data_IF_595760034504
#
_entry.id   IF_595760034504
#
_cell.length_a   1.000
_cell.length_b   1.000
_cell.length_c   1.000
_cell.angle_alpha   90.00
_cell.angle_beta   90.00
_cell.angle_gamma   90.00
#
_symmetry.space_group_name_H-M   'P 1'
#
loop_
_entity.id
_entity.type
_entity.pdbx_description
1 polymer ?
#
# COMPACT_ATOMS: atom_id res chain seq x y z
N UNK A 1 17.07 -10.42 -10.35
CA UNK A 1 15.99 -11.01 -10.70
C UNK A 1 15.66 -10.72 -9.12
N UNK A 2 14.83 -10.41 -8.47
CA UNK A 2 14.31 -10.77 -7.48
C UNK A 2 12.55 -11.38 -7.96
N UNK A 3 11.99 -12.18 -7.30
CA UNK A 3 11.22 -13.05 -7.31
C UNK A 3 10.20 -12.95 -6.24
N UNK A 4 9.14 -12.31 -6.17
CA UNK A 4 7.89 -12.03 -5.03
C UNK A 4 7.49 -12.94 -4.78
N UNK A 5 6.99 -13.75 -3.92
CA UNK A 5 5.64 -14.23 -3.92
C UNK A 5 4.32 -13.73 -4.40
N UNK A 6 3.80 -14.40 -5.21
CA UNK A 6 2.39 -13.76 -5.85
C UNK A 6 1.48 -13.62 -5.09
N UNK A 7 1.59 -14.61 -4.38
CA UNK A 7 0.36 -14.69 -3.11
C UNK A 7 0.76 -14.62 -1.65
N UNK A 8 0.72 -13.62 -1.10
CA UNK A 8 0.94 -13.18 0.21
C UNK A 8 0.02 -13.04 1.24
N UNK A 9 0.25 -12.65 2.61
CA UNK A 9 -0.79 -12.63 3.64
C UNK A 9 -0.60 -11.46 4.35
N UNK A 10 -1.79 -10.51 4.04
CA UNK A 10 -1.64 -9.00 4.67
C UNK A 10 -2.05 -8.95 5.58
N UNK A 11 -2.11 -7.97 7.17
CA UNK A 11 -3.03 -8.23 7.88
C UNK A 11 -3.56 -6.46 8.03
N UNK A 12 -4.39 -6.43 8.35
CA UNK A 12 -5.27 -4.93 8.75
C UNK A 12 -5.34 -4.72 10.23
N UNK A 13 -4.70 -3.68 10.66
CA UNK A 13 -5.32 -3.57 12.10
C UNK A 13 -6.80 -2.54 11.73
N UNK A 14 -7.55 -2.55 12.51
CA UNK A 14 -8.53 -1.91 12.89
C UNK A 14 -9.67 -1.71 13.68
N UNK A 15 -10.88 -1.16 13.84
CA UNK A 15 -12.06 -0.84 15.00
C UNK A 15 -12.91 -2.37 14.93
N UNK A 16 -13.16 -3.34 15.82
CA UNK A 16 -13.99 -4.36 16.01
C UNK A 16 -15.05 -4.08 15.41
N UNK A 17 -15.87 -3.33 15.30
CA UNK A 17 -16.93 -2.82 14.46
C UNK A 17 -16.54 -3.19 12.52
N UNK A 18 -15.60 -2.69 12.22
CA UNK A 18 -14.95 -2.81 11.07
C UNK A 18 -14.59 -4.48 10.62
N UNK A 19 -14.07 -4.98 11.89
CA UNK A 19 -13.61 -6.76 11.92
C UNK A 19 -14.99 -7.07 11.43
N UNK A 20 -16.26 -7.40 12.36
CA UNK A 20 -17.38 -8.00 12.30
C UNK A 20 -17.97 -8.15 11.27
N UNK A 21 -18.31 -6.29 10.34
CA UNK A 21 -18.53 -6.07 9.56
C UNK A 21 -18.06 -6.81 7.85
N UNK A 22 -16.67 -7.07 8.10
CA UNK A 22 -15.82 -7.71 7.11
C UNK A 22 -15.67 -9.02 6.52
N UNK A 23 -15.20 -9.52 8.29
CA UNK A 23 -15.25 -11.02 8.28
C UNK A 23 -16.07 -11.82 8.32
N UNK A 24 -17.12 -11.29 9.36
CA UNK A 24 -18.47 -12.14 9.81
C UNK A 24 -19.56 -11.92 8.91
N UNK A 25 -19.78 -10.62 8.09
CA UNK A 25 -21.00 -10.36 7.38
C UNK A 25 -21.08 -9.69 5.75
N UNK A 26 -19.37 -10.52 5.42
CA UNK A 26 -19.28 -10.29 3.98
C UNK A 26 -18.98 -8.78 3.65
N UNK A 27 -18.63 -8.20 4.59
CA UNK A 27 -18.25 -6.38 3.75
C UNK A 27 -16.89 -6.75 2.99
N UNK A 28 -17.00 -5.38 3.25
CA UNK A 28 -15.21 -5.10 2.32
C UNK A 28 -14.34 -3.77 3.40
N UNK A 29 -12.90 -4.38 3.16
CA UNK A 29 -12.74 -3.08 3.82
C UNK A 29 -12.54 -1.59 2.89
N UNK A 30 -12.49 -0.26 3.17
CA UNK A 30 -12.63 0.80 2.30
C UNK A 30 -11.46 1.37 1.89
N UNK A 31 -11.40 1.90 0.64
CA UNK A 31 -9.90 2.33 0.12
C UNK A 31 -9.52 3.77 0.96
N UNK A 32 -8.40 3.41 1.19
CA UNK A 32 -7.49 5.23 1.40
C UNK A 32 -7.80 5.83 -0.17
N UNK A 33 -7.72 7.06 0.44
CA UNK A 33 -7.53 8.20 -0.80
C UNK A 33 -6.91 9.55 0.36
N UNK A 34 -6.23 9.08 1.01
CA UNK A 34 -5.64 10.57 1.60
C UNK A 34 -3.82 10.66 1.22
N UNK A 35 -3.89 12.09 1.10
CA UNK A 35 -3.12 12.62 -0.02
C UNK A 35 -1.53 12.49 0.57
N UNK A 36 -1.57 11.68 1.61
CA UNK A 36 -0.48 11.47 2.46
C UNK A 36 -0.05 10.09 2.71
N UNK A 37 -0.57 9.05 1.97
CA UNK A 37 -0.13 7.74 1.93
C UNK A 37 0.71 7.57 1.43
N UNK A 38 1.89 7.01 1.97
CA UNK A 38 2.74 6.21 1.29
C UNK A 38 3.05 5.52 0.00
N UNK A 39 2.01 4.59 -0.47
CA UNK A 39 1.76 3.85 -1.33
C UNK A 39 0.82 4.42 -2.50
N UNK A 40 0.00 5.54 -2.26
CA UNK A 40 -0.98 6.23 -3.12
C UNK A 40 -2.39 5.53 -2.59
N UNK A 41 -3.28 5.72 -3.50
CA UNK A 41 -4.88 4.76 -2.90
C UNK A 41 -4.55 3.69 -3.06
N UNK A 42 -5.32 2.90 -2.24
CA UNK A 42 -6.05 1.57 -2.19
C UNK A 42 -6.04 1.25 -1.26
N UNK A 43 -6.42 -0.27 -0.33
CA UNK A 43 -6.51 -0.74 0.97
C UNK A 43 -5.36 -1.17 1.66
N UNK A 44 -4.98 -0.50 2.40
CA UNK A 44 -3.64 -1.03 3.55
C UNK A 44 -3.41 -2.37 4.29
N UNK A 45 -2.13 -3.12 3.75
CA UNK A 45 -2.18 -4.30 4.95
C UNK A 45 -0.71 -3.66 5.25
N UNK A 46 -0.04 -4.81 6.44
CA UNK A 46 0.85 -5.09 7.12
C UNK A 46 1.40 -6.08 6.02
N UNK A 47 2.01 -6.40 5.38
CA UNK A 47 2.25 -7.91 4.89
C UNK A 47 3.24 -8.69 6.33
N UNK A 48 2.79 -10.08 5.73
CA UNK A 48 3.61 -10.82 6.93
C UNK A 48 3.51 -10.29 8.79
N UNK A 49 2.36 -9.58 8.97
CA UNK A 49 3.03 -9.14 10.28
C UNK A 49 1.48 -8.44 11.05
N UNK A 50 1.15 -9.38 11.53
CA UNK A 50 -0.14 -9.31 12.94
C UNK A 50 0.08 -8.63 13.68
N UNK A 51 0.96 -9.10 14.35
CA UNK A 51 1.59 -7.82 15.33
C UNK A 51 2.25 -6.62 15.35
N UNK A 52 2.36 -6.46 14.02
CA UNK A 52 2.19 -5.16 13.61
C UNK A 52 1.40 -4.00 13.47
N UNK A 53 -0.15 -4.81 12.63
CA UNK A 53 -1.10 -4.56 12.91
C UNK A 53 -1.97 -4.13 14.00
N UNK A 54 -1.54 -4.92 14.85
CA UNK A 54 -2.21 -4.92 16.31
C UNK A 54 -2.09 -4.18 17.26
N UNK A 55 -0.05 -3.50 16.73
CA UNK A 55 -0.03 -2.75 17.48
C UNK A 55 -0.42 -1.35 17.07
N UNK A 56 -0.48 -1.03 15.53
CA UNK A 56 -0.75 0.14 15.45
C UNK A 56 -2.42 0.09 15.96
N UNK A 57 -3.17 -0.55 15.76
CA UNK A 57 -4.65 -0.52 16.29
C UNK A 57 -4.73 -0.44 17.52
N UNK A 58 -3.66 -0.66 18.41
CA UNK A 58 -4.02 -0.47 20.11
C UNK A 58 -3.73 0.84 19.84
N UNK A 59 -2.37 1.70 19.23
CA UNK A 59 -2.05 2.93 19.28
C UNK A 59 -2.96 3.91 18.64
N UNK A 60 -3.84 3.94 18.04
CA UNK A 60 -4.75 4.82 17.63
C UNK A 60 -5.38 5.44 17.80
N UNK A 61 -5.88 6.50 18.44
CA UNK A 61 -6.77 7.37 19.20
C UNK A 61 -8.29 7.38 18.36
N UNK A 62 -8.27 7.02 17.19
CA UNK A 62 -9.45 6.42 16.04
C UNK A 62 -9.95 5.41 16.34
N UNK A 63 -9.45 4.36 16.92
CA UNK A 63 -9.86 3.09 16.71
C UNK A 63 -10.37 3.01 18.91
N UNK A 64 -11.11 2.08 19.07
CA UNK A 64 -12.09 2.15 20.15
C UNK A 64 -11.71 0.45 20.81
N UNK A 65 -12.37 -0.41 19.93
CA UNK A 65 -11.95 -1.88 20.14
C UNK A 65 -10.96 -2.31 19.43
N UNK A 66 -9.46 -2.56 19.24
CA UNK A 66 -8.55 -2.78 18.65
C UNK A 66 -8.69 -4.32 18.11
N UNK A 67 -8.84 -4.37 16.61
CA UNK A 67 -9.10 -5.56 15.42
C UNK A 67 -8.21 -5.88 14.88
N UNK A 68 -7.76 -7.10 14.12
CA UNK A 68 -6.88 -7.05 12.87
C UNK A 68 -8.02 -8.07 12.26
N UNK A 69 -7.79 -8.06 10.66
CA UNK A 69 -8.26 -8.91 10.02
C UNK A 69 -6.85 -9.19 9.07
N UNK A 70 -7.17 -10.67 8.72
CA UNK A 70 -6.05 -11.27 7.90
C UNK A 70 -6.70 -11.20 6.31
N UNK A 71 -5.53 -11.43 5.31
CA UNK A 71 -6.33 -11.36 4.16
C UNK A 71 -5.11 -12.07 3.25
N UNK A 72 -5.62 -12.89 2.21
CA UNK A 72 -4.96 -13.45 1.22
C UNK A 72 -5.23 -12.74 -0.08
N UNK A 73 -3.43 -12.49 -0.70
CA UNK A 73 -3.31 -11.15 -1.45
C UNK A 73 -2.61 -11.42 -2.52
N UNK A 74 -3.12 -11.60 -3.80
CA UNK A 74 -2.51 -12.14 -5.17
C UNK A 74 -2.13 -10.17 -5.24
N UNK A 75 -0.41 -10.54 -5.86
CA UNK A 75 0.04 -9.33 -6.00
C UNK A 75 -0.41 -8.27 -7.31
N UNK A 76 -0.76 -9.48 -8.24
CA UNK A 76 -1.36 -8.83 -9.20
C UNK A 76 0.22 -7.99 -10.32
N UNK A 77 -0.03 -7.47 -11.14
CA UNK A 77 1.10 -6.19 -11.74
C UNK A 77 1.06 -5.16 -10.47
N UNK A 78 2.01 -5.89 -9.96
CA UNK A 78 2.83 -4.92 -8.85
C UNK A 78 4.21 -4.05 -8.89
N UNK A 79 3.42 -2.35 -8.49
CA UNK A 79 4.76 -1.78 -8.19
C UNK A 79 5.88 -2.67 -6.67
N UNK A 80 6.84 -3.45 -6.84
CA UNK A 80 7.54 -3.53 -5.76
C UNK A 80 8.74 -2.84 -5.73
N UNK A 81 8.56 -1.95 -4.79
CA UNK A 81 9.56 -0.95 -4.21
C UNK A 81 11.32 -1.49 -3.43
N UNK A 82 11.12 -2.75 -3.41
CA UNK A 82 12.23 -3.76 -3.13
C UNK A 82 13.49 -4.17 -4.57
N UNK A 83 12.52 -4.43 -5.86
CA UNK A 83 12.74 -4.65 -7.18
C UNK A 83 13.61 -3.24 -7.65
N UNK A 84 14.90 -3.29 -8.69
CA UNK A 84 15.52 -2.24 -9.00
C UNK A 84 14.79 -1.75 -10.29
N UNK A 85 14.00 -2.39 -11.12
CA UNK A 85 13.44 -1.59 -12.66
C UNK A 85 12.56 -0.94 -11.86
N UNK A 86 11.28 -1.20 -11.03
CA UNK A 86 10.30 -0.91 -10.17
C UNK A 86 10.28 0.18 -9.35
N UNK A 87 11.69 0.69 -9.09
CA UNK A 87 11.93 1.78 -8.33
C UNK A 87 12.66 2.94 -9.59
N UNK A 88 13.64 2.39 -10.54
CA UNK A 88 13.18 2.85 -11.57
C UNK A 88 12.57 3.95 -12.02
N UNK A 89 11.34 3.16 -12.46
CA UNK A 89 9.97 3.78 -12.63
C UNK A 89 9.73 4.91 -12.32
N UNK A 90 9.44 4.59 -10.47
CA UNK A 90 9.02 5.89 -9.61
C UNK A 90 10.31 6.83 -9.57
N UNK A 91 11.26 6.52 -9.46
CA UNK A 91 12.00 7.79 -9.93
C UNK A 91 12.19 8.31 -11.46
N UNK A 92 11.77 7.68 -12.00
CA UNK A 92 11.50 8.27 -13.61
C UNK A 92 10.44 9.32 -13.66
N UNK A 93 9.48 9.12 -12.93
CA UNK A 93 8.01 9.52 -12.56
C UNK A 93 8.04 10.96 -11.79
N UNK A 94 9.11 10.92 -10.50
CA UNK A 94 9.34 11.93 -10.17
C UNK A 94 10.10 12.82 -10.92
N UNK A 95 11.13 12.36 -11.74
CA UNK A 95 11.42 13.67 -12.60
C UNK A 95 10.68 14.51 -13.67
N UNK A 96 9.60 13.32 -14.07
CA UNK A 96 8.56 14.03 -14.90
C UNK A 96 7.60 14.57 -13.89
N UNK A 97 7.40 14.64 -12.76
CA UNK A 97 6.41 15.14 -12.03
C UNK A 97 6.98 16.30 -11.44
N UNK A 98 8.32 16.84 -11.38
CA UNK A 98 9.26 17.84 -11.17
C UNK A 98 8.97 19.00 -12.30
N UNK A 99 9.17 18.16 -13.50
CA UNK A 99 9.29 18.53 -14.86
C UNK A 99 8.02 19.94 -14.98
N UNK A 100 6.61 18.96 -14.39
CA UNK A 100 5.13 19.41 -14.84
C UNK A 100 4.81 20.34 -13.54
N UNK A 101 5.42 19.88 -12.39
CA UNK A 101 5.05 21.46 -11.76
C UNK A 101 5.93 22.35 -11.64
N UNK A 102 6.89 22.39 -12.48
CA UNK A 102 7.97 23.61 -12.64
C UNK A 102 7.23 24.22 -13.69
N UNK A 103 6.45 23.81 -14.91
CA UNK A 103 6.50 24.26 -15.85
C UNK A 103 4.45 25.03 -15.88
N UNK A 104 3.86 24.55 -14.83
CA UNK A 104 2.65 25.15 -14.39
C UNK A 104 3.01 26.14 -12.92
N UNK A 105 4.25 26.53 -12.90
CA UNK A 105 4.86 27.57 -11.57
C UNK A 105 3.95 27.14 -10.23
N UNK A 106 3.78 25.64 -10.04
CA UNK A 106 3.66 24.80 -8.77
C UNK A 106 4.47 24.70 -7.79
N UNK A 107 4.52 24.14 -6.64
CA UNK A 107 5.36 23.71 -5.86
C UNK A 107 5.19 22.21 -5.63
N UNK A 108 6.09 21.83 -5.60
CA UNK A 108 6.20 20.07 -5.21
C UNK A 108 5.53 19.89 -3.48
N UNK A 109 4.65 19.05 -3.69
CA UNK A 109 4.53 18.63 -2.02
C UNK A 109 5.53 17.82 -1.91
N UNK A 110 5.77 18.31 -0.68
CA UNK A 110 6.92 17.35 0.67
C UNK A 110 6.83 16.59 1.54
N UNK A 111 7.44 15.66 1.89
CA UNK A 111 7.20 14.08 3.03
C UNK A 111 7.47 15.51 4.54
N UNK A 112 6.42 15.56 5.24
CA UNK A 112 6.27 16.18 6.74
C UNK A 112 6.75 15.12 7.49
N UNK A 113 6.53 15.69 8.59
CA UNK A 113 7.00 14.69 10.20
C UNK A 113 7.78 13.74 10.32
N UNK A 114 9.16 13.97 10.43
CA UNK A 114 10.44 13.34 10.47
C UNK A 114 10.55 12.95 11.87
N UNK A 115 10.87 11.38 12.05
CA UNK A 115 11.46 11.25 13.14
C UNK A 115 12.29 10.65 12.85
N UNK A 116 13.70 10.99 13.42
CA UNK A 116 15.28 10.96 12.19
C UNK A 116 14.62 10.90 10.87
N UNK A 117 15.00 10.11 9.84
CA UNK A 117 15.26 10.68 8.13
C UNK A 117 14.26 9.72 8.10
N UNK A 118 13.04 9.68 8.84
CA UNK A 118 11.61 8.99 8.32
C UNK A 118 10.51 9.72 8.41
N UNK A 119 10.40 9.87 7.30
CA UNK A 119 8.60 10.99 7.62
C UNK A 119 7.39 10.08 7.37
N UNK A 120 6.46 10.41 8.19
CA UNK A 120 5.57 9.88 8.30
C UNK A 120 4.40 10.02 7.68
N UNK A 121 4.35 11.49 7.10
CA UNK A 121 3.25 12.11 6.08
C UNK A 121 4.19 12.57 4.89
N UNK A 122 3.42 11.10 4.20
CA UNK A 122 4.54 11.36 2.64
C UNK A 122 4.12 11.67 1.53
N UNK A 123 3.56 13.27 1.61
CA UNK A 123 2.72 13.71 0.55
C UNK A 123 3.34 13.54 -0.81
N UNK A 124 4.87 13.37 -0.80
CA UNK A 124 4.99 13.72 -2.14
C UNK A 124 5.07 12.23 -2.43
N UNK A 125 5.71 11.14 -1.95
CA UNK A 125 5.38 9.89 -2.42
C UNK A 125 4.22 9.66 -2.95
N UNK A 126 3.36 9.87 -1.66
CA UNK A 126 1.71 9.58 -2.77
C UNK A 126 1.78 10.19 -4.00
N UNK A 127 2.15 11.25 -4.39
CA UNK A 127 1.70 12.17 -5.65
C UNK A 127 2.90 11.59 -6.48
N UNK A 128 3.91 10.94 -6.39
CA UNK A 128 4.56 9.97 -7.17
C UNK A 128 3.89 8.73 -7.54
N UNK A 129 3.70 8.25 -6.80
CA UNK A 129 2.72 6.65 -7.03
C UNK A 129 1.66 7.30 -7.57
N UNK A 130 0.87 7.87 -7.70
CA UNK A 130 -0.47 8.44 -8.33
C UNK A 130 -0.23 8.65 -9.12
N UNK A 131 0.90 9.72 -9.61
CA UNK A 131 1.40 10.15 -10.91
C UNK A 131 2.10 9.12 -12.05
N UNK A 132 2.27 7.77 -11.44
CA UNK A 132 3.12 6.38 -12.25
C UNK A 132 1.97 5.70 -12.42
N UNK A 133 0.71 5.36 -11.39
CA UNK A 133 -0.33 4.90 -11.95
C UNK A 133 -1.25 5.65 -12.77
N UNK A 134 -1.71 7.04 -12.31
CA UNK A 134 -1.86 7.51 -13.75
C UNK A 134 -1.53 7.78 -15.33
N UNK A 135 -0.02 8.07 -15.38
CA UNK A 135 0.92 7.46 -16.44
C UNK A 135 0.47 6.38 -17.34
N UNK A 136 0.64 5.06 -16.48
CA UNK A 136 0.48 3.62 -16.92
C UNK A 136 -1.27 3.61 -17.51
N UNK A 137 -1.98 4.12 -16.60
CA UNK A 137 -3.15 4.15 -16.96
C UNK A 137 -3.78 5.23 -18.19
N UNK A 138 -2.97 6.07 -18.83
CA UNK A 138 -2.91 6.98 -20.13
C UNK A 138 -2.39 5.99 -21.16
N UNK A 139 -1.38 5.71 -20.94
CA UNK A 139 -0.72 4.31 -21.73
C UNK A 139 -1.64 3.07 -22.46
N UNK A 140 -2.57 2.55 -21.43
CA UNK A 140 -3.03 1.77 -21.67
C UNK A 140 -4.06 2.22 -22.37
N UNK A 141 -4.77 3.28 -22.17
CA UNK A 141 -5.88 3.98 -22.87
C UNK A 141 -5.21 4.47 -24.54
N UNK A 142 -4.09 4.34 -24.31
CA UNK A 142 -3.62 5.01 -25.32
C UNK A 142 -3.33 3.51 -26.13
N UNK A 143 -2.79 2.71 -25.83
CA UNK A 143 -2.91 1.73 -26.52
C UNK A 143 -4.24 0.55 -26.87
N UNK A 144 -5.53 0.91 -26.28
CA UNK A 144 -6.62 0.60 -26.48
C UNK A 144 -7.95 1.69 -27.19
N UNK A 145 -7.07 2.73 -27.72
CA UNK A 145 -7.49 3.86 -28.61
C UNK A 145 -8.50 4.34 -28.24
N UNK A 146 -8.64 4.52 -26.74
CA UNK A 146 -9.94 5.54 -25.67
C UNK A 146 -10.32 6.72 -26.06
N UNK A 147 -11.19 7.29 -26.00
CA UNK A 147 -10.86 9.09 -25.95
C UNK A 147 -10.83 9.40 -24.76
N UNK A 148 -11.02 8.80 -23.70
CA UNK A 148 -11.08 9.40 -22.24
C UNK A 148 -10.80 8.23 -21.21
N UNK A 149 -10.52 8.36 -20.37
CA UNK A 149 -10.47 7.40 -18.81
C UNK A 149 -11.78 7.78 -17.87
N UNK A 150 -12.82 7.23 -18.37
CA UNK A 150 -13.94 7.72 -17.70
C UNK A 150 -15.19 6.45 -18.22
N UNK A 151 -15.68 6.29 -16.62
CA UNK A 151 -17.04 5.08 -17.32
C UNK A 151 -16.88 3.83 -17.80
N UNK A 152 -17.27 3.21 -18.63
CA UNK A 152 -17.05 2.06 -19.33
C UNK A 152 -15.22 2.10 -19.83
N UNK A 153 -14.52 3.13 -20.24
CA UNK A 153 -13.26 3.31 -20.46
C UNK A 153 -12.71 2.97 -19.46
N UNK A 154 -12.64 3.60 -18.53
CA UNK A 154 -11.71 3.12 -17.12
C UNK A 154 -12.12 1.85 -16.25
N UNK A 155 -13.02 1.24 -16.90
CA UNK A 155 -13.25 -0.16 -16.70
C UNK A 155 -12.27 -0.74 -17.65
N UNK A 156 -12.33 -0.72 -18.79
CA UNK A 156 -11.27 -1.40 -19.81
C UNK A 156 -10.04 -1.33 -19.66
N UNK A 157 -9.32 0.14 -18.87
CA UNK A 157 -8.43 0.16 -18.29
C UNK A 157 -8.02 -0.47 -17.51
N UNK A 158 -8.83 -0.44 -16.21
CA UNK A 158 -8.81 -1.37 -15.15
C UNK A 158 -8.61 -2.95 -15.34
N UNK A 159 -9.31 -3.25 -16.41
CA UNK A 159 -9.26 -4.83 -16.28
C UNK A 159 -8.32 -5.00 -17.63
N UNK A 160 -7.53 -4.56 -17.94
CA UNK A 160 -6.27 -4.42 -18.60
C UNK A 160 -4.92 -5.23 -17.85
N UNK A 161 -4.13 -5.79 -18.67
CA UNK A 161 -2.87 -7.47 -17.91
C UNK A 161 -2.20 -6.31 -17.21
N UNK A 162 -1.86 -5.02 -17.92
CA UNK A 162 -0.71 -4.39 -17.46
C UNK A 162 -1.27 -3.13 -16.33
N UNK A 163 -2.55 -3.26 -16.05
CA UNK A 163 -3.09 -2.68 -14.99
C UNK A 163 -1.93 -2.58 -13.48
N UNK A 164 -2.14 -1.70 -13.09
CA UNK A 164 -1.28 -1.72 -11.59
C UNK A 164 -2.29 -2.13 -10.70
N UNK A 165 -1.94 -3.11 -10.13
CA UNK A 165 -2.87 -3.59 -9.49
C UNK A 165 -2.61 -3.80 -7.70
N UNK A 166 -1.31 -3.70 -6.86
CA UNK A 166 -0.84 -3.06 -5.68
C UNK A 166 0.38 -2.58 -5.87
N UNK A 167 0.96 -1.79 -5.10
CA UNK A 167 1.99 -1.06 -4.59
C UNK A 167 2.79 -1.89 -3.37
N UNK A 168 4.06 -2.22 -3.06
CA UNK A 168 4.65 -2.96 -2.17
C UNK A 168 5.61 -2.28 -2.10
N UNK A 169 5.92 -2.06 -0.71
CA UNK A 169 7.38 -1.02 -0.21
C UNK A 169 7.68 -1.26 1.26
N UNK A 170 9.12 -1.73 1.65
CA UNK A 170 9.90 -1.65 2.88
C UNK A 170 9.12 -0.04 3.55
N UNK A 171 8.74 -0.10 4.70
CA UNK A 171 8.37 1.15 5.77
C UNK A 171 9.28 1.18 6.88
N UNK A 172 10.52 1.66 6.79
CA UNK A 172 11.54 2.02 8.28
C UNK A 172 10.11 2.55 9.22
N UNK A 173 9.93 1.97 9.99
CA UNK A 173 9.13 2.80 11.15
C UNK A 173 10.44 2.28 12.48
N UNK A 174 9.63 3.27 13.88
CA UNK A 174 10.38 3.47 15.52
C UNK A 174 11.35 3.78 15.50
N UNK A 175 12.07 3.37 16.66
CA UNK A 175 13.44 4.04 17.02
C UNK A 175 14.59 3.11 16.29
N UNK A 176 16.14 3.52 16.26
CA UNK A 176 16.96 2.67 16.45
C UNK A 176 16.78 1.18 16.72
N UNK A 177 16.71 -0.08 16.43
CA UNK A 177 17.01 -1.30 16.73
C UNK A 177 17.71 -1.17 18.03
N UNK A 178 18.65 -0.77 18.02
CA UNK A 178 19.78 -0.54 19.17
C UNK A 178 21.18 0.13 18.80
N UNK A 179 21.63 1.01 19.36
CA UNK A 179 22.82 2.24 18.98
C UNK A 179 23.32 1.73 18.13
N UNK A 180 23.40 2.63 16.98
CA UNK A 180 24.13 2.73 15.77
C UNK A 180 23.29 1.43 14.36
N UNK A 181 22.28 1.29 14.90
CA UNK A 181 21.51 0.44 13.87
C UNK A 181 21.16 0.56 12.57
N UNK A 182 21.53 0.29 11.39
CA UNK A 182 20.86 0.51 10.41
C UNK A 182 19.15 -0.12 10.43
N UNK A 183 18.75 -0.22 11.32
CA UNK A 183 17.81 -1.56 11.28
C UNK A 183 16.74 -0.51 12.10
N UNK A 184 14.86 -0.62 12.12
CA UNK A 184 14.71 -0.27 13.58
C UNK A 184 13.29 -1.24 13.78
N UNK A 185 13.21 -0.57 15.29
CA UNK A 185 12.52 -1.72 15.71
C UNK A 185 10.52 -2.13 15.45
N UNK A 186 9.88 -1.25 14.56
CA UNK A 186 9.42 -1.36 13.91
C UNK A 186 8.89 -1.83 12.73
N UNK A 187 10.39 -1.92 12.27
CA UNK A 187 10.22 -1.94 10.59
C UNK A 187 9.25 -3.40 9.55
N UNK A 188 8.68 -2.79 8.80
CA UNK A 188 7.48 -4.07 8.23
C UNK A 188 7.58 -3.52 6.84
N UNK A 189 6.85 -4.16 5.91
CA UNK A 189 6.60 -4.26 4.49
C UNK A 189 5.07 -3.76 4.35
N UNK A 190 4.93 -2.79 3.68
CA UNK A 190 3.61 -1.62 3.44
C UNK A 190 3.61 -2.63 2.46
N UNK A 191 1.65 -3.06 2.26
CA UNK A 191 0.88 -3.60 0.46
C UNK A 191 -0.03 -2.28 0.99
N UNK A 192 -0.60 -2.08 -0.47
CA UNK A 192 -1.58 -0.97 -0.96
C UNK A 192 -2.01 -1.90 -1.87
N UNK A 193 -3.20 -2.35 -1.85
CA UNK A 193 -3.77 -3.10 -3.09
C UNK A 193 -5.21 -2.56 -3.73
N UNK A 194 -4.45 -1.97 -5.07
CA UNK A 194 -5.27 -0.83 -6.13
C UNK A 194 -6.81 -1.68 -6.30
N UNK A 195 -6.47 -3.03 -7.00
CA UNK A 195 -7.57 -3.68 -7.34
C UNK A 195 -7.77 -4.56 -6.13
N UNK A 196 -9.32 -4.62 -6.06
CA UNK A 196 -10.00 -5.46 -4.93
C UNK A 196 -10.00 -6.76 -5.57
N UNK A 197 -9.87 -6.79 -6.51
CA UNK A 197 -9.90 -8.79 -6.60
C UNK A 197 -8.44 -9.35 -6.22
N UNK A 198 -7.82 -8.45 -6.11
CA UNK A 198 -6.30 -9.08 -6.16
C UNK A 198 -6.58 -9.42 -4.13
N UNK A 199 -7.69 -9.14 -3.49
CA UNK A 199 -7.57 -9.99 -2.27
C UNK A 199 -8.93 -10.57 -2.35
N UNK A 200 -7.95 -12.26 -2.31
CA UNK A 200 -8.93 -12.98 -2.25
C UNK A 200 -9.91 -14.13 -1.41
N UNK A 201 -9.85 -13.30 0.16
CA UNK A 201 -10.21 -13.37 1.03
C UNK A 201 -9.99 -13.22 2.44
N UNK A 202 -10.67 -11.99 3.49
CA UNK A 202 -10.62 -12.13 4.79
C UNK A 202 -10.47 -13.32 5.35
N UNK A 203 -10.17 -13.11 6.53
CA UNK A 203 -9.86 -14.38 7.80
C UNK A 203 -9.86 -13.40 9.16
N UNK A 204 -10.42 -14.23 9.89
CA UNK A 204 -10.05 -14.14 11.49
C UNK A 204 -8.71 -15.06 11.85
N UNK A 205 -7.41 -13.88 12.16
CA UNK A 205 -6.07 -14.73 12.35
C UNK A 205 -6.21 -15.83 13.86
N UNK A 206 -6.22 -16.83 13.60
CA UNK A 206 -6.30 -17.77 14.54
C UNK A 206 -5.00 -17.83 15.47
N UNK A 207 -5.25 -17.81 17.30
CA UNK A 207 -4.80 -17.51 18.09
C UNK A 207 -3.31 -19.00 18.07
N UNK A 208 -2.39 -18.77 18.17
CA UNK A 208 -1.56 -20.05 18.53
C UNK A 208 -1.87 -21.18 19.59
N UNK A 209 -2.24 -22.61 19.50
CA UNK A 209 -2.68 -23.12 20.56
C UNK A 209 -1.37 -23.14 21.23
N UNK A 210 -1.35 -23.07 22.66
CA UNK A 210 -0.08 -22.94 23.57
C UNK A 210 0.53 -24.28 24.18
N UNK A 211 -0.07 -25.60 23.31
CA UNK A 211 0.22 -27.16 23.31
C UNK A 211 1.21 -27.51 22.88
N UNK A 212 1.19 -26.56 21.37
CA UNK A 212 2.26 -26.70 20.41
C UNK A 212 2.99 -25.94 20.39
N UNK A 213 4.29 -26.29 19.66
CA UNK A 213 5.42 -25.23 19.34
C UNK A 213 4.66 -24.10 18.43
N UNK A 214 5.21 -22.66 18.53
CA UNK A 214 5.04 -22.06 17.43
C UNK A 214 5.31 -22.33 16.22
N UNK A 215 4.82 -22.07 14.72
CA UNK A 215 5.46 -22.82 13.92
C UNK A 215 6.40 -20.98 13.40
#
# INVERSE_FOLDING_TARGET
MYVSPNLVVGFHGCDRKIFNSVVKEGGHLESSENTYDCLGHGKYFWEGSYERALTWAKSSDKIQDPAVIGAFIKLGNCIDLLDTEDLSKVKDTYEILCLEFDALGQKLPKNKVRVGDISFVRELDCKVILRLQQLNNEAIASDLELPDIKGQNLRKVQNHPEFIDSVRGMFPEGGELYSGAGFRDSNHIQLCVVNPNCIVGYFDPIRPNPWFKKV
#
